data_IF_725727358990
#
_entry.id   IF_725727358990
#
_cell.length_a   1.000
_cell.length_b   1.000
_cell.length_c   1.000
_cell.angle_alpha   90.00
_cell.angle_beta   90.00
_cell.angle_gamma   90.00
#
_symmetry.space_group_name_H-M   'P 1'
#
loop_
_entity.id
_entity.type
_entity.pdbx_description
1 polymer ?
#
# COMPACT_ATOMS: atom_id res chain seq x y z
N UNK A 1 -16.69 -8.54 -10.16
CA UNK A 1 -15.07 -8.11 -10.30
C UNK A 1 -14.15 -7.64 -9.33
N UNK A 2 -14.76 -6.90 -8.06
CA UNK A 2 -14.15 -6.61 -7.29
C UNK A 2 -13.10 -7.62 -6.19
N UNK A 3 -14.01 -8.67 -5.78
CA UNK A 3 -13.69 -10.12 -5.22
C UNK A 3 -12.68 -10.53 -5.90
N UNK A 4 -13.14 -11.09 -7.20
CA UNK A 4 -12.23 -11.62 -8.09
C UNK A 4 -10.79 -11.12 -8.47
N UNK A 5 -10.58 -9.39 -8.34
CA UNK A 5 -9.39 -8.91 -8.29
C UNK A 5 -8.35 -9.21 -7.09
N UNK A 6 -9.46 -9.07 -5.88
CA UNK A 6 -8.60 -9.13 -4.88
C UNK A 6 -7.96 -10.75 -4.22
N UNK A 7 -9.00 -11.62 -4.89
CA UNK A 7 -8.17 -13.31 -4.71
C UNK A 7 -6.94 -13.15 -5.23
N UNK A 8 -7.37 -12.97 -6.56
CA UNK A 8 -5.81 -12.96 -7.85
C UNK A 8 -4.49 -12.20 -7.29
N UNK A 9 -4.90 -10.82 -6.80
CA UNK A 9 -4.25 -10.62 -5.78
C UNK A 9 -3.30 -11.12 -4.93
N UNK A 10 -4.23 -11.53 -3.81
CA UNK A 10 -4.37 -12.66 -2.89
C UNK A 10 -3.17 -14.22 -3.27
N UNK A 11 -3.61 -14.43 -4.35
CA UNK A 11 -3.11 -16.14 -4.72
C UNK A 11 -1.92 -15.58 -5.13
N UNK A 12 -1.46 -14.60 -6.07
CA UNK A 12 -0.04 -14.14 -6.54
C UNK A 12 0.85 -13.88 -4.80
N UNK A 13 0.04 -12.98 -3.93
CA UNK A 13 1.13 -13.10 -2.86
C UNK A 13 1.30 -14.09 -2.47
N UNK A 14 0.56 -15.18 -1.97
CA UNK A 14 0.85 -16.42 -1.64
C UNK A 14 1.34 -17.77 -2.26
N UNK A 15 1.38 -17.18 -3.35
CA UNK A 15 2.43 -18.46 -4.17
C UNK A 15 3.43 -17.64 -4.27
N UNK A 16 3.95 -16.30 -4.50
CA UNK A 16 4.92 -15.72 -4.20
C UNK A 16 5.92 -15.57 -2.89
N UNK A 17 5.44 -15.17 -1.86
CA UNK A 17 5.96 -15.50 -0.69
C UNK A 17 5.66 -16.33 0.51
N UNK A 18 6.44 -16.62 1.36
CA UNK A 18 6.13 -17.64 2.67
C UNK A 18 4.86 -17.05 3.29
N UNK A 19 4.31 -18.14 4.03
CA UNK A 19 2.84 -17.75 4.53
C UNK A 19 2.87 -16.27 5.47
N UNK A 20 3.69 -16.36 5.96
CA UNK A 20 3.99 -15.21 7.11
C UNK A 20 4.01 -14.12 6.41
N UNK A 21 4.70 -13.61 5.14
CA UNK A 21 4.39 -12.43 4.46
C UNK A 21 3.11 -12.01 3.84
N UNK A 22 2.60 -13.27 3.36
CA UNK A 22 0.71 -12.79 2.42
C UNK A 22 0.16 -12.83 4.05
N UNK A 23 0.07 -13.28 4.78
CA UNK A 23 -0.39 -12.26 6.06
C UNK A 23 -0.80 -10.97 6.21
N UNK A 24 0.83 -10.67 6.74
CA UNK A 24 1.35 -9.21 6.66
C UNK A 24 0.66 -8.48 5.89
N UNK A 25 1.35 -8.55 4.21
CA UNK A 25 0.28 -7.78 3.60
C UNK A 25 -1.46 -7.85 3.43
N UNK A 26 -1.83 -8.89 3.62
CA UNK A 26 -3.30 -9.15 3.42
C UNK A 26 -4.08 -7.42 5.12
N UNK A 27 -3.00 -8.17 5.98
CA UNK A 27 -3.49 -7.11 7.07
C UNK A 27 -3.30 -5.50 6.84
N UNK A 28 -1.76 -5.50 5.95
CA UNK A 28 -1.74 -3.81 6.00
C UNK A 28 -2.43 -3.52 4.74
N UNK A 29 -3.27 -4.29 3.96
CA UNK A 29 -3.92 -3.82 2.58
C UNK A 29 -5.42 -3.65 2.87
N UNK A 30 -6.01 -4.69 4.09
CA UNK A 30 -6.90 -4.05 4.82
C UNK A 30 -7.22 -2.83 5.69
N UNK A 31 -6.16 -2.54 6.69
CA UNK A 31 -6.10 -1.11 7.10
C UNK A 31 -6.27 -0.57 6.19
N UNK A 32 -5.75 -0.49 4.98
CA UNK A 32 -5.59 1.28 4.03
C UNK A 32 -7.18 0.84 3.49
N UNK A 33 -7.45 -0.37 3.52
CA UNK A 33 -9.22 -0.16 2.76
C UNK A 33 -9.97 0.42 4.20
N UNK A 34 -9.52 -0.16 4.95
CA UNK A 34 -10.84 0.60 5.97
C UNK A 34 -10.20 1.93 6.26
N UNK A 35 -9.40 2.70 6.05
CA UNK A 35 -9.00 4.24 6.14
C UNK A 35 -9.49 4.88 5.07
N UNK A 36 -9.14 3.96 4.08
CA UNK A 36 -9.91 4.95 2.57
C UNK A 36 -11.30 4.56 2.57
N UNK A 37 -11.94 3.83 3.29
CA UNK A 37 -13.64 3.58 3.61
C UNK A 37 -13.96 5.18 4.72
N UNK A 38 -12.93 4.77 6.15
CA UNK A 38 -13.50 5.62 6.88
C UNK A 38 -12.99 7.07 6.26
N UNK A 39 -12.26 7.47 5.67
CA UNK A 39 -12.31 9.02 4.94
C UNK A 39 -13.34 9.47 4.36
N UNK A 40 -14.26 8.59 3.34
CA UNK A 40 -15.00 8.38 2.50
C UNK A 40 -16.12 9.19 3.93
N UNK A 41 -16.56 8.36 4.71
CA UNK A 41 -17.70 8.57 6.05
C UNK A 41 -16.98 9.76 6.35
N UNK A 42 -15.91 10.51 6.67
CA UNK A 42 -15.61 11.50 7.68
C UNK A 42 -15.84 12.68 7.02
N UNK A 43 -15.53 12.48 4.92
CA UNK A 43 -15.65 13.84 4.30
C UNK A 43 -17.05 14.04 3.68
N UNK A 44 -17.72 12.91 4.11
CA UNK A 44 -19.12 12.67 3.36
C UNK A 44 -18.98 12.87 1.60
N UNK A 45 -18.04 12.73 0.81
CA UNK A 45 -18.23 12.41 -0.31
C UNK A 45 -18.94 10.95 -0.71
N UNK A 46 -19.26 11.60 -1.95
CA UNK A 46 -20.49 10.44 -2.73
C UNK A 46 -19.29 9.50 -3.08
N UNK A 47 -20.32 8.19 -2.53
CA UNK A 47 -19.43 6.94 -2.46
C UNK A 47 -20.48 6.39 -4.17
N UNK A 48 -19.37 6.24 -4.76
CA UNK A 48 -19.90 6.41 -6.68
C UNK A 48 -18.82 4.84 -7.59
N UNK A 49 -19.16 4.87 -8.11
CA UNK A 49 -18.18 3.94 -9.17
C UNK A 49 -16.84 4.15 -9.10
N UNK A 50 -16.59 5.59 -9.21
CA UNK A 50 -15.23 6.26 -9.23
C UNK A 50 -14.47 5.75 -8.21
N UNK A 51 -15.32 5.84 -7.32
CA UNK A 51 -14.76 5.30 -5.21
C UNK A 51 -14.67 3.82 -5.51
N UNK A 52 -15.40 3.15 -5.75
CA UNK A 52 -14.93 2.02 -6.32
C UNK A 52 -13.11 1.73 -6.60
N UNK A 53 -13.62 2.31 -7.76
CA UNK A 53 -12.25 2.14 -9.18
C UNK A 53 -10.99 3.09 -8.11
N UNK A 54 -10.87 3.78 -7.57
CA UNK A 54 -10.30 4.33 -6.33
C UNK A 54 -9.69 3.26 -5.25
N UNK A 55 -10.50 2.93 -4.66
CA UNK A 55 -10.01 1.45 -3.70
C UNK A 55 -9.63 0.61 -4.38
N UNK A 56 -9.49 -0.02 -5.40
CA UNK A 56 -8.87 -0.79 -6.09
C UNK A 56 -7.59 -0.21 -6.33
N UNK A 57 -7.12 0.50 -7.24
CA UNK A 57 -6.34 1.17 -7.28
C UNK A 57 -5.59 1.65 -5.82
N UNK A 58 -5.64 1.71 -4.81
CA UNK A 58 -5.05 1.81 -3.49
C UNK A 58 -4.31 0.28 -3.23
N UNK A 59 -5.36 -0.40 -3.14
CA UNK A 59 -5.05 -1.85 -3.03
C UNK A 59 -3.72 -2.54 -3.63
N UNK A 60 -3.90 -1.93 -5.22
CA UNK A 60 -2.43 -2.66 -5.84
C UNK A 60 -1.17 -1.24 -5.70
N UNK A 61 -1.51 0.04 -5.59
CA UNK A 61 -0.37 0.73 -4.99
C UNK A 61 0.06 0.27 -3.89
N UNK A 62 -0.24 -0.08 -2.88
CA UNK A 62 -0.17 -0.24 -1.29
C UNK A 62 0.43 -1.51 -1.45
N UNK A 63 0.02 -2.76 -1.88
CA UNK A 63 0.46 -4.00 -2.15
C UNK A 63 2.05 -3.86 -3.01
N UNK A 64 2.31 -3.15 -3.98
CA UNK A 64 3.59 -3.00 -4.83
C UNK A 64 4.61 -2.54 -3.86
N UNK A 65 4.39 -1.48 -2.75
CA UNK A 65 5.37 -0.86 -2.34
C UNK A 65 5.79 -2.35 -0.97
N UNK A 66 4.44 -2.99 -0.53
CA UNK A 66 4.65 -3.92 0.42
C UNK A 66 5.57 -4.80 0.26
N UNK A 67 5.27 -5.32 -1.26
CA UNK A 67 6.19 -6.27 -1.76
C UNK A 67 7.75 -6.04 -2.35
N UNK A 68 8.13 -4.65 -2.44
CA UNK A 68 9.11 -4.39 -2.97
C UNK A 68 10.00 -4.50 -0.91
N UNK A 69 9.52 -4.12 -0.32
CA UNK A 69 9.92 -3.96 1.10
C UNK A 69 10.18 -5.42 1.59
N UNK A 70 9.33 -6.80 1.23
CA UNK A 70 9.17 -7.71 1.60
C UNK A 70 10.40 -8.60 0.58
N UNK A 71 10.21 -8.42 -0.74
CA UNK A 71 11.63 -8.79 -1.41
C UNK A 71 13.05 -8.34 -1.03
N UNK A 72 12.94 -7.06 -0.14
CA UNK A 72 14.29 -6.64 0.35
C UNK A 72 14.41 -7.14 2.03
N UNK A 73 13.26 -7.53 2.58
CA UNK A 73 13.79 -8.59 3.95
C UNK A 73 14.02 -9.86 3.69
N UNK A 74 13.74 -10.65 2.38
CA UNK A 74 13.47 -11.69 1.92
C UNK A 74 15.20 -11.87 1.59
N UNK A 75 15.87 -10.99 0.88
CA UNK A 75 17.40 -10.91 0.56
C UNK A 75 18.04 -10.89 1.79
N UNK A 76 17.98 -9.92 2.61
CA UNK A 76 18.59 -9.36 3.52
C UNK A 76 18.69 -11.03 4.59
N UNK A 77 17.40 -11.74 4.68
CA UNK A 77 17.61 -12.73 5.51
C UNK A 77 18.43 -13.78 5.24
N UNK A 78 18.80 -14.05 3.58
CA UNK A 78 19.42 -14.77 2.69
C UNK A 78 21.28 -14.84 3.22
N UNK A 79 21.35 -13.22 2.76
CA UNK A 79 22.85 -12.60 3.25
C UNK A 79 23.19 -12.45 4.49
N UNK A 80 22.39 -12.32 5.54
CA UNK A 80 22.68 -11.58 7.25
C UNK A 80 21.87 -13.03 7.92
N UNK A 81 22.55 -14.36 7.69
CA UNK A 81 22.10 -15.33 8.52
C UNK A 81 22.34 -15.18 9.83
N UNK A 82 23.23 -14.40 10.69
CA UNK A 82 22.77 -14.50 11.70
C UNK A 82 22.86 -12.90 12.53
N UNK A 83 22.01 -12.05 11.76
CA UNK A 83 21.42 -10.70 12.29
C UNK A 83 20.03 -10.52 12.95
N UNK A 84 20.10 -10.11 14.30
CA UNK A 84 18.70 -10.29 14.69
C UNK A 84 17.45 -9.13 13.83
N UNK A 85 16.65 -9.75 14.10
CA UNK A 85 15.55 -10.31 12.96
C UNK A 85 15.12 -8.62 12.48
N UNK A 86 14.82 -7.52 14.20
CA UNK A 86 14.54 -6.38 14.23
C UNK A 86 15.84 -5.41 13.55
N UNK A 87 16.35 -5.72 13.91
CA UNK A 87 17.90 -4.97 13.12
C UNK A 87 17.93 -4.82 11.66
N UNK A 88 17.68 -6.50 10.74
CA UNK A 88 17.45 -6.84 9.42
C UNK A 88 16.33 -6.19 8.67
N UNK A 89 15.22 -6.14 9.60
CA UNK A 89 14.26 -5.32 8.94
C UNK A 89 14.12 -4.03 8.79
N UNK A 90 14.73 -3.10 9.91
CA UNK A 90 14.85 -1.72 9.81
C UNK A 90 16.75 -1.58 8.84
N UNK A 91 16.93 -2.02 8.17
CA UNK A 91 17.81 -2.34 7.33
C UNK A 91 17.10 -2.13 5.43
N UNK A 92 16.44 -3.08 5.94
CA UNK A 92 15.44 -3.81 4.75
C UNK A 92 14.72 -2.53 4.51
N UNK A 93 14.13 -1.72 5.47
CA UNK A 93 13.33 -0.41 5.50
C UNK A 93 14.00 0.53 4.94
N UNK A 94 15.10 0.80 5.18
CA UNK A 94 15.87 2.11 5.08
C UNK A 94 16.27 2.17 3.52
N UNK A 95 17.22 0.87 2.95
CA UNK A 95 17.42 0.83 1.58
C UNK A 95 16.18 1.23 0.46
N UNK A 96 14.89 0.41 1.17
CA UNK A 96 13.82 0.64 0.32
C UNK A 96 12.80 2.08 0.36
N UNK A 97 13.15 2.65 1.45
CA UNK A 97 12.88 4.13 1.66
C UNK A 97 12.57 4.98 0.70
N UNK A 98 14.32 5.15 -0.19
CA UNK A 98 14.53 6.28 -1.10
C UNK A 98 13.60 5.68 -2.47
N UNK A 99 13.57 4.60 -3.00
CA UNK A 99 12.18 4.01 -3.42
C UNK A 99 10.69 4.71 -3.47
N UNK A 100 10.23 3.87 -2.19
CA UNK A 100 9.02 3.72 -2.18
C UNK A 100 8.34 5.43 -1.38
N UNK A 101 8.93 6.51 -1.08
CA UNK A 101 9.24 7.43 -0.86
C UNK A 101 8.74 8.63 -2.14
N UNK A 102 9.95 7.80 -3.20
CA UNK A 102 9.93 8.71 -4.57
C UNK A 102 8.52 8.29 -5.15
N UNK A 103 8.55 6.72 -5.65
CA UNK A 103 6.88 6.40 -6.40
C UNK A 103 5.67 7.40 -5.47
N UNK A 104 5.57 7.54 -4.22
CA UNK A 104 4.47 8.28 -3.24
C UNK A 104 4.88 9.69 -3.75
N UNK A 105 5.85 10.48 -3.89
CA UNK A 105 5.69 12.04 -3.81
C UNK A 105 5.43 11.98 -5.51
N UNK A 106 5.95 11.51 -6.69
CA UNK A 106 5.67 11.76 -7.50
C UNK A 106 4.00 11.18 -7.81
N UNK A 107 3.85 10.09 -7.68
CA UNK A 107 1.92 9.85 -7.86
C UNK A 107 1.57 11.35 -7.05
N UNK A 108 1.78 11.57 -5.47
CA UNK A 108 1.26 12.68 -5.20
C UNK A 108 1.12 13.79 -5.75
N UNK A 109 2.28 14.26 -6.49
CA UNK A 109 2.41 15.71 -7.70
C UNK A 109 1.55 15.55 -8.21
N UNK A 110 1.10 14.09 -9.11
CA UNK A 110 0.30 14.19 -10.49
C UNK A 110 -1.04 14.10 -9.77
N UNK A 111 -1.53 13.54 -8.73
CA UNK A 111 -2.88 13.73 -8.25
C UNK A 111 -3.39 14.89 -7.69
N UNK A 112 -2.28 15.83 -6.77
CA UNK A 112 -2.49 17.54 -6.35
C UNK A 112 -2.83 17.74 -7.65
N UNK A 113 -2.48 17.93 -9.32
CA UNK A 113 -2.67 18.58 -9.91
C UNK A 113 -4.34 18.19 -10.30
N UNK A 114 -4.34 16.63 -10.37
CA UNK A 114 -5.68 16.45 -10.85
C UNK A 114 -6.91 17.17 -9.42
N UNK A 115 -6.71 16.70 -8.21
CA UNK A 115 -7.38 17.76 -7.45
C UNK A 115 -7.68 19.13 -7.90
N UNK A 116 -6.21 19.95 -8.17
CA UNK A 116 -6.65 21.15 -8.77
C UNK A 116 -7.09 21.57 -9.78
N UNK A 117 -7.31 20.52 -11.07
CA UNK A 117 -7.30 20.69 -12.01
C UNK A 117 -8.44 20.07 -12.76
N UNK A 118 -9.01 18.85 -12.32
CA UNK A 118 -9.40 17.64 -12.63
C UNK A 118 -10.82 17.81 -12.81
N UNK A 119 -11.53 18.61 -12.30
CA UNK A 119 -12.94 19.31 -12.08
C UNK A 119 -14.23 18.26 -11.31
N UNK A 120 -15.11 18.36 -11.05
CA UNK A 120 -16.22 17.50 -10.30
C UNK A 120 -16.31 15.94 -10.20
N UNK A 121 -16.38 15.57 -11.55
CA UNK A 121 -16.41 14.57 -11.61
C UNK A 121 -15.58 13.39 -11.31
N UNK A 122 -13.80 13.62 -10.98
CA UNK A 122 -12.66 12.78 -10.73
C UNK A 122 -12.62 13.36 -9.53
N UNK A 123 -13.15 14.02 -8.78
CA UNK A 123 -12.79 15.09 -7.35
C UNK A 123 -13.10 13.85 -6.58
N UNK A 124 -14.21 12.74 -6.11
CA UNK A 124 -14.26 12.07 -5.12
C UNK A 124 -13.33 10.80 -5.63
N UNK A 125 -12.58 10.51 -6.61
CA UNK A 125 -11.59 9.75 -6.89
C UNK A 125 -9.69 10.44 -6.66
N UNK A 126 -9.82 11.53 -7.08
CA UNK A 126 -8.17 11.94 -6.38
C UNK A 126 -8.19 12.26 -5.65
N UNK A 127 -9.24 12.95 -4.62
CA UNK A 127 -9.16 13.11 -3.56
C UNK A 127 -8.90 11.80 -2.50
N UNK A 128 -9.64 10.86 -2.71
CA UNK A 128 -9.72 9.36 -2.17
C UNK A 128 -7.87 8.49 -2.70
N UNK A 129 -7.66 8.69 -3.41
CA UNK A 129 -6.45 8.25 -3.79
C UNK A 129 -5.54 8.90 -3.45
N UNK A 130 -5.31 10.37 -3.13
CA UNK A 130 -4.08 11.20 -2.40
C UNK A 130 -4.21 10.89 -1.23
N UNK A 131 -5.34 10.69 -0.40
CA UNK A 131 -5.41 10.08 0.95
C UNK A 131 -5.06 8.59 0.97
N UNK A 132 -5.06 7.55 -0.03
CA UNK A 132 -4.66 5.90 0.26
C UNK A 132 -3.42 6.10 0.23
N UNK A 133 -2.91 7.00 -0.86
CA UNK A 133 -1.47 6.57 -1.54
C UNK A 133 -0.40 7.46 0.07
N UNK A 134 -0.98 8.67 0.42
CA UNK A 134 -0.51 8.62 1.75
C UNK A 134 -0.53 7.71 2.97
N UNK A 135 -1.40 6.95 3.40
CA UNK A 135 -1.64 6.30 4.02
C UNK A 135 -1.16 4.42 3.81
N UNK A 136 -0.83 4.69 2.61
CA UNK A 136 -0.70 3.34 2.05
C UNK A 136 0.76 3.03 2.04
N UNK A 137 1.62 4.17 1.97
CA UNK A 137 2.80 4.33 1.68
C UNK A 137 3.16 3.99 3.59
N UNK A 138 2.65 5.34 4.04
CA UNK A 138 3.01 4.60 6.19
C UNK A 138 2.90 3.02 5.97
N UNK A 139 1.56 3.16 5.62
CA UNK A 139 1.28 1.33 6.59
C UNK A 139 2.28 0.49 5.98
N UNK A 140 2.71 0.22 4.46
CA UNK A 140 3.74 -0.73 3.92
C UNK A 140 5.05 -0.22 4.38
N UNK A 141 5.33 1.00 4.92
CA UNK A 141 6.56 0.65 5.63
C UNK A 141 6.92 0.52 7.16
N UNK A 142 5.62 0.89 7.46
CA UNK A 142 5.75 1.29 9.16
C UNK A 142 4.48 -0.07 9.56
N UNK A 143 3.87 -0.09 9.17
CA UNK A 143 3.15 -1.83 9.37
C UNK A 143 3.07 -3.16 9.22
N UNK A 144 3.36 -3.29 7.49
CA UNK A 144 3.96 -4.44 7.20
C UNK A 144 5.14 -5.22 7.59
N UNK A 145 6.08 -4.13 8.09
CA UNK A 145 7.77 -4.80 8.35
C UNK A 145 7.77 -5.39 9.67
N UNK A 146 6.99 -4.69 10.36
CA UNK A 146 6.75 -4.42 11.96
C UNK A 146 6.34 -6.11 12.41
N UNK A 147 5.06 -6.35 11.31
CA UNK A 147 4.33 -7.07 11.69
C UNK A 147 4.81 -8.64 11.27
N UNK A 148 5.90 -8.68 11.10
CA UNK A 148 6.96 -10.17 10.82
C UNK A 148 7.66 -10.48 12.10
N UNK A 149 7.64 -9.70 12.98
CA UNK A 149 8.17 -10.07 14.19
C UNK A 149 6.83 -10.40 15.05
#
# INVERSE_FOLDING_TARGET
>A
AMLIALVGILLYVWFRFEWQFAVGAIIATVHDVVMTIGFFVITGLEFNQSSLAAILTIIGYSLNDTIVVYDRVREDLRKYKKMPLPQLLNNAINETLSRTTLTSVTTILALLALVLFGGEVIRSFTLAMLFGVVFGTYSSIFIAAPLLI
#
